data_IF_090064359102
#
_entry.id   IF_090064359102
#
_cell.length_a   1.000
_cell.length_b   1.000
_cell.length_c   1.000
_cell.angle_alpha   90.00
_cell.angle_beta   90.00
_cell.angle_gamma   90.00
#
_symmetry.space_group_name_H-M   'P 1'
#
loop_
_entity.id
_entity.type
_entity.pdbx_description
1 polymer ?
#
# COMPACT_ATOMS: atom_id res chain seq x y z
N UNK A 1 16.05 -4.69 -15.14
CA UNK A 1 15.22 -5.17 -16.32
C UNK A 1 16.83 -6.18 -16.91
N UNK A 2 15.87 -7.59 -17.56
CA UNK A 2 16.74 -8.27 -18.04
C UNK A 2 17.73 -8.36 -19.28
N UNK A 3 16.92 -6.47 -19.66
CA UNK A 3 17.44 -6.04 -21.10
C UNK A 3 18.35 -5.09 -20.60
N UNK A 4 19.78 -5.69 -21.19
CA UNK A 4 20.93 -5.18 -20.97
C UNK A 4 21.45 -3.94 -21.65
N UNK A 5 20.76 -3.30 -22.63
CA UNK A 5 20.62 -1.97 -22.62
C UNK A 5 19.81 -0.90 -22.08
N UNK A 6 19.10 -1.10 -21.08
CA UNK A 6 18.61 -0.57 -20.38
C UNK A 6 18.49 -0.62 -18.70
N UNK A 7 19.70 0.63 -19.19
CA UNK A 7 20.31 0.77 -17.26
C UNK A 7 19.76 1.52 -16.40
N UNK A 8 18.39 2.21 -16.71
CA UNK A 8 17.10 2.58 -15.56
C UNK A 8 15.40 1.99 -16.17
N UNK A 9 15.21 2.01 -15.06
CA UNK A 9 13.73 1.87 -15.38
C UNK A 9 12.89 2.59 -14.23
N UNK A 10 12.41 3.27 -14.56
CA UNK A 10 11.31 3.91 -13.68
C UNK A 10 9.46 4.35 -13.78
N UNK A 11 8.87 3.58 -13.40
CA UNK A 11 7.31 3.76 -12.96
C UNK A 11 6.70 4.03 -12.00
N UNK A 12 6.04 4.94 -12.41
CA UNK A 12 4.93 5.78 -11.35
C UNK A 12 4.00 5.22 -11.33
N UNK A 13 3.17 5.56 -10.27
CA UNK A 13 2.18 5.10 -9.46
C UNK A 13 0.79 5.07 -10.41
N UNK A 14 0.78 5.78 -11.42
CA UNK A 14 -0.35 5.92 -12.08
C UNK A 14 0.43 5.67 -13.85
N UNK A 15 0.01 4.57 -14.12
CA UNK A 15 0.62 3.89 -15.33
C UNK A 15 -0.72 3.72 -16.78
N UNK A 16 -1.53 3.85 -16.08
CA UNK A 16 -3.11 4.12 -17.26
C UNK A 16 -3.18 5.29 -17.51
N UNK A 17 -4.43 5.17 -17.96
CA UNK A 17 -5.10 6.24 -18.56
C UNK A 17 -4.94 7.80 -17.65
N UNK A 18 -5.20 7.33 -16.10
CA UNK A 18 -5.08 8.06 -15.15
C UNK A 18 -3.71 9.22 -15.59
N UNK A 19 -2.76 8.49 -16.02
CA UNK A 19 -1.28 9.29 -15.63
C UNK A 19 -1.09 10.18 -16.83
N UNK A 20 -1.67 9.75 -18.08
CA UNK A 20 -1.60 10.69 -19.35
C UNK A 20 -2.09 12.46 -18.77
N UNK A 21 -2.67 12.62 -17.98
CA UNK A 21 -3.01 14.22 -17.79
C UNK A 21 -1.53 14.36 -17.09
N UNK A 22 -0.93 13.96 -16.34
CA UNK A 22 0.15 14.10 -15.57
C UNK A 22 1.48 14.10 -16.66
N UNK A 23 1.17 13.16 -17.77
CA UNK A 23 2.63 13.32 -19.00
C UNK A 23 2.09 14.35 -19.80
N UNK A 24 0.97 15.01 -19.84
CA UNK A 24 0.74 16.26 -21.26
C UNK A 24 1.44 16.94 -20.16
N UNK A 25 0.91 17.29 -18.77
CA UNK A 25 1.39 18.59 -17.72
C UNK A 25 3.09 18.53 -17.86
N UNK A 26 3.65 17.40 -17.89
CA UNK A 26 5.25 17.60 -17.45
C UNK A 26 5.67 17.74 -18.71
N UNK A 27 5.35 17.64 -20.23
CA UNK A 27 5.48 18.03 -20.96
C UNK A 27 5.60 19.73 -21.40
N UNK A 28 5.18 20.51 -21.01
CA UNK A 28 4.61 21.87 -21.09
C UNK A 28 5.85 22.66 -19.73
N UNK A 29 6.80 22.05 -18.93
CA UNK A 29 7.03 21.82 -17.67
C UNK A 29 8.60 22.18 -17.86
N UNK A 30 9.51 23.06 -17.33
CA UNK A 30 10.63 23.14 -17.08
C UNK A 30 11.09 21.59 -16.27
N UNK A 31 12.32 21.20 -16.38
CA UNK A 31 12.83 20.11 -15.82
C UNK A 31 12.37 20.10 -14.18
N UNK A 32 11.40 19.13 -13.80
CA UNK A 32 10.95 19.43 -12.33
C UNK A 32 11.83 17.74 -11.73
N UNK A 33 11.77 18.12 -10.15
CA UNK A 33 12.59 16.70 -9.26
C UNK A 33 11.66 15.57 -10.15
N UNK A 34 11.78 14.50 -9.23
CA UNK A 34 11.44 12.77 -9.48
C UNK A 34 10.17 12.57 -8.27
N UNK A 35 9.63 12.29 -9.01
CA UNK A 35 7.98 12.21 -8.67
C UNK A 35 8.56 11.82 -7.03
N UNK A 36 7.98 11.81 -5.94
CA UNK A 36 8.24 11.39 -4.82
C UNK A 36 7.41 12.61 -3.92
N UNK A 37 6.55 12.27 -2.84
CA UNK A 37 5.73 10.50 -2.82
C UNK A 37 4.26 10.55 -3.60
N UNK A 38 3.93 10.01 -3.59
CA UNK A 38 2.38 9.61 -4.21
C UNK A 38 1.34 10.20 -3.77
N UNK A 39 1.31 10.86 -2.67
CA UNK A 39 0.24 11.44 -1.63
C UNK A 39 -0.16 13.02 -2.43
N UNK A 40 -1.01 12.95 -3.66
CA UNK A 40 -1.14 14.05 -3.99
C UNK A 40 -2.73 14.41 -3.91
N UNK A 41 -3.31 13.75 -3.66
CA UNK A 41 -5.19 13.28 -3.69
C UNK A 41 -5.18 14.58 -2.60
N UNK A 42 -6.75 14.81 -2.37
CA UNK A 42 -7.25 16.02 -1.03
C UNK A 42 -6.41 15.00 0.12
N UNK A 43 -6.50 16.49 1.59
CA UNK A 43 -6.44 16.05 2.92
C UNK A 43 -7.17 16.65 3.77
N UNK A 44 -8.20 15.92 4.57
CA UNK A 44 -9.10 16.21 5.40
C UNK A 44 -8.75 16.76 6.66
N UNK A 45 -8.99 18.36 7.00
CA UNK A 45 -9.13 18.59 8.48
C UNK A 45 -9.97 18.21 9.85
N UNK A 46 -8.92 17.81 10.90
CA UNK A 46 -9.96 17.01 11.92
C UNK A 46 -11.34 16.75 12.49
N UNK A 47 -11.04 18.58 12.25
CA UNK A 47 -13.00 19.06 12.39
C UNK A 47 -13.62 18.73 11.45
N UNK A 48 -13.41 18.33 10.25
CA UNK A 48 -14.37 17.98 8.83
C UNK A 48 -14.60 16.66 8.98
N UNK A 49 -13.64 15.79 9.61
CA UNK A 49 -13.90 14.28 10.32
C UNK A 49 -14.50 14.21 11.12
N UNK A 50 -14.06 15.09 12.16
CA UNK A 50 -15.18 14.84 13.11
C UNK A 50 -16.47 15.16 12.94
N UNK A 51 -17.07 15.92 12.14
CA UNK A 51 -18.24 16.87 11.78
C UNK A 51 -19.01 14.96 10.91
N UNK A 52 -18.62 14.51 10.38
CA UNK A 52 -19.39 12.86 9.22
C UNK A 52 -19.50 12.30 10.35
N UNK A 53 -19.23 11.54 10.94
CA UNK A 53 -19.58 10.73 11.74
C UNK A 53 -20.85 11.50 12.51
N UNK A 54 -21.08 12.48 13.10
CA UNK A 54 -22.21 13.22 13.21
C UNK A 54 -23.43 13.18 12.46
N UNK A 55 -23.19 13.74 11.34
CA UNK A 55 -24.35 13.99 9.90
C UNK A 55 -24.15 12.48 9.79
N UNK A 56 -23.77 11.49 9.40
CA UNK A 56 -24.14 9.91 9.01
C UNK A 56 -24.83 9.45 10.27
N UNK A 57 -24.60 9.64 11.65
CA UNK A 57 -25.19 8.66 12.70
C UNK A 57 -24.14 7.68 13.16
N UNK A 58 -23.10 7.67 12.62
CA UNK A 58 -21.80 7.03 12.60
C UNK A 58 -21.58 6.70 14.62
N UNK A 59 -21.33 5.23 14.86
CA UNK A 59 -20.69 5.02 16.43
C UNK A 59 -19.36 5.77 16.15
N UNK A 60 -18.50 6.33 16.70
CA UNK A 60 -16.94 6.56 16.78
C UNK A 60 -16.39 6.61 18.41
N UNK A 61 -14.78 6.18 18.46
CA UNK A 61 -14.37 6.55 19.21
C UNK A 61 -12.84 7.05 19.18
N UNK A 62 -12.93 8.19 19.56
CA UNK A 62 -11.51 9.04 19.68
C UNK A 62 -10.41 8.02 20.12
N UNK A 63 -9.64 8.41 19.74
CA UNK A 63 -8.37 7.86 20.55
C UNK A 63 -6.80 8.57 20.30
N UNK A 64 -6.35 8.65 21.33
CA UNK A 64 -5.36 9.12 21.73
C UNK A 64 -3.94 8.43 21.09
N UNK A 65 -3.61 7.01 21.09
CA UNK A 65 -2.79 5.97 20.74
C UNK A 65 -3.52 5.22 19.79
N UNK A 66 -3.77 5.91 18.46
CA UNK A 66 -4.57 5.26 17.78
C UNK A 66 -3.25 4.01 16.96
N UNK A 67 -2.26 3.91 16.86
CA UNK A 67 -1.40 3.13 15.69
C UNK A 67 -1.05 1.84 16.89
N UNK A 68 -1.44 2.10 18.70
CA UNK A 68 -1.03 0.83 19.13
C UNK A 68 -2.32 0.34 19.36
N UNK A 69 -3.36 1.14 19.26
CA UNK A 69 -4.64 0.43 19.49
C UNK A 69 -4.74 -0.77 17.91
N UNK A 70 -4.62 -0.16 17.04
CA UNK A 70 -4.66 -0.67 15.32
C UNK A 70 -3.20 -1.67 15.41
N UNK A 71 -2.25 -1.71 15.70
CA UNK A 71 -1.28 -3.03 15.85
C UNK A 71 -2.00 -4.24 16.48
N UNK A 72 -2.85 -3.68 17.82
CA UNK A 72 -3.33 -5.14 18.63
C UNK A 72 -4.14 -5.66 17.89
N UNK A 73 -5.30 -4.85 17.29
CA UNK A 73 -6.19 -5.35 16.48
C UNK A 73 -5.57 -5.89 15.26
N UNK A 74 -4.53 -6.26 14.64
CA UNK A 74 -3.81 -6.75 13.70
C UNK A 74 -3.44 -7.87 14.35
N UNK A 75 -2.71 -7.84 15.58
CA UNK A 75 -2.07 -8.77 16.19
C UNK A 75 -3.17 -10.17 16.72
N UNK A 76 -4.79 -9.96 16.88
CA UNK A 76 -5.88 -10.39 16.77
C UNK A 76 -6.23 -11.44 15.58
N UNK A 77 -5.11 -10.63 14.85
CA UNK A 77 -5.85 -10.99 13.33
C UNK A 77 -7.35 -10.69 12.68
N UNK A 78 -7.71 -9.34 13.49
CA UNK A 78 -8.75 -8.38 12.74
C UNK A 78 -8.18 -7.74 11.54
N UNK A 79 -9.37 -7.16 10.62
CA UNK A 79 -9.03 -6.76 9.39
C UNK A 79 -9.28 -5.08 9.59
N UNK A 80 -8.22 -4.04 9.17
CA UNK A 80 -8.54 -3.08 9.54
C UNK A 80 -8.72 -2.29 8.41
N UNK A 81 -9.87 -1.18 8.48
CA UNK A 81 -9.58 -0.10 7.01
C UNK A 81 -9.05 1.36 7.78
N UNK A 82 -7.81 1.59 7.09
CA UNK A 82 -6.96 2.50 7.53
C UNK A 82 -6.80 4.16 6.23
N UNK A 83 -7.17 4.93 7.11
CA UNK A 83 -7.31 6.30 6.54
C UNK A 83 -6.39 7.04 7.17
N UNK A 84 -5.59 7.93 6.50
CA UNK A 84 -4.45 9.07 7.12
C UNK A 84 -4.11 9.90 6.34
N UNK A 85 -3.85 11.35 6.51
CA UNK A 85 -2.81 11.74 5.58
C UNK A 85 -3.85 12.26 4.38
N UNK A 86 -3.13 12.67 3.38
CA UNK A 86 -3.12 12.68 2.31
C UNK A 86 -3.73 11.81 1.42
N UNK A 87 -4.60 11.42 0.51
CA UNK A 87 -5.18 10.39 -0.36
C UNK A 87 -3.80 10.29 -1.49
N UNK A 88 -3.43 9.09 -1.51
CA UNK A 88 -2.31 8.36 -2.47
C UNK A 88 -3.28 9.09 -4.46
N UNK A 89 -2.48 9.67 -5.31
CA UNK A 89 -2.69 9.24 -6.37
C UNK A 89 -2.26 8.27 -7.35
N UNK A 90 -3.70 7.28 -7.96
CA UNK A 90 -2.91 6.44 -8.64
C UNK A 90 -4.37 5.42 -8.39
N UNK A 91 -3.89 4.00 -8.98
CA UNK A 91 -5.02 2.75 -8.96
C UNK A 91 -4.62 1.90 -7.17
N UNK A 92 -3.79 2.52 -6.86
CA UNK A 92 -2.80 1.66 -5.42
C UNK A 92 -3.05 2.44 -4.50
N UNK A 93 -3.59 1.61 -3.48
CA UNK A 93 -3.28 2.22 -1.57
C UNK A 93 -1.91 1.88 -1.32
N UNK A 94 -1.03 3.30 -0.77
CA UNK A 94 0.20 2.89 -0.52
C UNK A 94 -0.20 3.47 1.35
N UNK A 95 -0.86 3.11 2.08
CA UNK A 95 -0.63 3.93 3.05
C UNK A 95 -1.28 4.78 3.63
N UNK A 96 -2.17 5.31 2.78
CA UNK A 96 -3.30 6.51 3.19
C UNK A 96 -4.68 5.69 2.91
N UNK A 97 -4.59 4.73 2.51
CA UNK A 97 -6.25 4.10 1.74
C UNK A 97 -6.15 2.98 1.99
N UNK A 98 -5.88 2.45 2.96
CA UNK A 98 -5.29 0.77 3.00
C UNK A 98 -6.23 0.00 3.71
N UNK A 99 -6.43 -0.73 3.26
CA UNK A 99 -6.75 -2.38 4.03
C UNK A 99 -5.44 -3.15 4.60
N UNK A 100 -5.51 -3.15 5.70
CA UNK A 100 -4.46 -3.73 6.90
C UNK A 100 -4.57 -4.97 7.50
N UNK A 101 -3.85 -6.14 7.18
CA UNK A 101 -4.14 -7.05 7.96
C UNK A 101 -3.12 -8.24 7.96
N UNK A 102 -2.95 -9.13 8.78
CA UNK A 102 -1.85 -9.45 9.76
C UNK A 102 -1.13 -10.92 8.57
N UNK A 103 0.13 -10.30 8.02
CA UNK A 103 0.82 -11.31 6.84
C UNK A 103 0.74 -12.98 7.24
N UNK A 104 0.81 -13.07 8.73
CA UNK A 104 1.07 -14.48 9.38
C UNK A 104 0.26 -15.24 8.92
N UNK A 105 -1.46 -14.91 8.46
CA UNK A 105 -1.97 -16.33 8.66
C UNK A 105 -2.48 -16.36 7.10
N UNK A 106 -1.97 -17.38 6.67
CA UNK A 106 -2.14 -18.37 5.49
C UNK A 106 -3.70 -17.80 4.76
N UNK A 107 -5.07 -18.10 5.29
CA UNK A 107 -5.79 -18.03 4.74
C UNK A 107 -6.44 -16.05 4.92
N UNK A 108 -5.79 -15.54 5.17
CA UNK A 108 -6.34 -14.02 4.84
C UNK A 108 -6.37 -13.36 3.65
N UNK A 109 -5.55 -13.70 2.57
CA UNK A 109 -5.69 -13.40 1.69
C UNK A 109 -6.47 -13.78 0.64
N UNK A 110 -7.21 -15.45 0.83
CA UNK A 110 -8.21 -15.60 -0.04
C UNK A 110 -9.91 -15.19 1.26
N UNK A 111 -9.74 -14.84 2.10
CA UNK A 111 -10.68 -13.93 3.21
C UNK A 111 -10.85 -12.66 2.65
N UNK A 112 -9.93 -12.26 2.58
CA UNK A 112 -10.06 -10.98 2.05
C UNK A 112 -10.78 -10.63 0.54
N UNK A 113 -10.11 -11.41 -0.52
CA UNK A 113 -10.18 -11.65 -1.47
C UNK A 113 -11.83 -11.60 -1.69
N UNK A 114 -12.02 -12.71 -1.18
CA UNK A 114 -13.83 -13.02 -1.02
C UNK A 114 -15.00 -12.13 -0.79
N UNK A 115 -14.45 -12.05 0.45
CA UNK A 115 -15.24 -11.40 1.27
C UNK A 115 -15.20 -9.75 1.42
N UNK A 116 -14.02 -9.33 1.49
CA UNK A 116 -13.97 -7.90 1.64
C UNK A 116 -13.94 -7.40 0.16
N UNK A 117 -13.16 -7.68 -0.91
CA UNK A 117 -12.91 -6.88 -2.42
C UNK A 117 -13.84 -7.73 -3.05
N UNK A 118 -14.39 -8.58 -2.86
CA UNK A 118 -15.22 -9.80 -3.96
C UNK A 118 -14.68 -10.00 -5.44
N UNK A 119 -13.62 -10.18 -5.13
CA UNK A 119 -12.73 -10.33 -6.55
C UNK A 119 -11.69 -11.91 -6.23
N UNK A 120 -11.12 -12.36 -7.48
CA UNK A 120 -10.41 -13.72 -7.75
C UNK A 120 -9.80 -13.83 -6.52
N UNK A 121 -9.23 -14.95 -5.75
CA UNK A 121 -8.68 -15.36 -5.02
C UNK A 121 -6.86 -15.50 -5.14
N UNK A 122 -7.05 -15.41 -6.30
CA UNK A 122 -5.18 -15.76 -6.75
C UNK A 122 -4.53 -14.31 -6.65
N UNK A 123 -5.09 -13.22 -6.87
CA UNK A 123 -4.71 -11.75 -6.64
C UNK A 123 -4.31 -11.83 -5.27
N UNK A 124 -2.52 -11.34 -5.45
CA UNK A 124 -1.58 -11.01 -4.23
C UNK A 124 -2.21 -9.94 -3.73
N UNK A 125 -1.50 -9.83 -2.42
CA UNK A 125 -1.54 -8.48 -1.77
C UNK A 125 -0.07 -8.38 -1.67
N UNK A 126 0.49 -6.95 -1.59
CA UNK A 126 1.62 -6.52 -0.99
C UNK A 126 1.87 -6.08 0.30
N UNK A 127 3.28 -6.55 0.84
CA UNK A 127 3.44 -6.46 2.41
C UNK A 127 3.67 -5.15 2.70
N UNK A 128 3.73 -4.46 3.96
CA UNK A 128 4.18 -3.01 4.21
C UNK A 128 5.66 -3.67 4.89
N UNK A 129 6.38 -3.06 4.75
CA UNK A 129 8.16 -3.36 5.84
C UNK A 129 8.49 -2.12 6.53
N UNK A 130 8.90 -2.26 7.85
CA UNK A 130 9.80 -0.94 8.00
C UNK A 130 11.01 -0.97 7.31
N UNK A 131 10.96 0.35 7.25
CA UNK A 131 12.67 0.39 5.79
C UNK A 131 13.45 -0.25 6.24
N UNK A 132 13.91 -0.28 7.89
CA UNK A 132 15.50 -0.56 8.32
C UNK A 132 15.36 -2.03 8.45
N UNK A 133 13.91 -2.49 8.26
CA UNK A 133 13.68 -4.22 8.49
C UNK A 133 13.64 -5.05 7.31
N UNK A 134 13.74 -4.12 6.08
CA UNK A 134 13.96 -4.74 5.07
C UNK A 134 14.69 -5.58 4.63
N UNK A 135 16.02 -5.58 4.92
CA UNK A 135 16.83 -7.07 4.81
C UNK A 135 16.63 -8.08 5.57
N UNK A 136 15.83 -8.27 6.73
CA UNK A 136 15.60 -9.38 7.04
C UNK A 136 14.52 -9.98 6.27
N UNK A 137 13.26 -9.12 5.51
CA UNK A 137 12.45 -10.02 4.51
C UNK A 137 12.85 -10.13 3.25
N UNK A 138 13.64 -9.27 2.73
CA UNK A 138 14.02 -9.08 0.98
C UNK A 138 15.51 -9.69 0.44
N UNK A 139 15.73 -10.28 -0.43
CA UNK A 139 16.93 -9.86 -0.87
C UNK A 139 17.71 -9.22 -1.71
N UNK A 140 17.17 -8.13 -1.97
CA UNK A 140 17.72 -6.96 -2.31
C UNK A 140 17.50 -5.60 -1.87
N UNK A 141 18.03 -5.14 -1.87
CA UNK A 141 18.15 -3.46 -1.47
C UNK A 141 17.32 -2.53 -2.31
N UNK A 142 16.27 -2.34 -2.14
CA UNK A 142 15.36 -1.79 -3.01
C UNK A 142 14.41 -1.03 -1.94
N UNK A 143 14.31 0.45 -2.70
CA UNK A 143 13.24 1.57 -2.32
C UNK A 143 11.73 1.55 -3.35
N UNK A 144 10.94 0.17 -3.04
CA UNK A 144 9.75 0.48 -3.84
C UNK A 144 8.19 1.21 -2.89
N UNK A 145 8.28 2.62 -3.16
CA UNK A 145 7.51 2.85 -3.18
C UNK A 145 5.70 3.08 -3.30
N UNK A 146 5.78 2.39 -4.64
CA UNK A 146 4.72 2.57 -5.42
C UNK A 146 4.20 0.70 -5.51
N UNK A 147 4.51 0.30 -5.43
CA UNK A 147 4.14 -1.36 -5.76
C UNK A 147 4.40 -1.97 -6.87
N UNK A 148 5.21 -1.22 -7.65
CA UNK A 148 5.32 -1.36 -9.39
C UNK A 148 6.48 -2.52 -9.55
N UNK A 149 7.32 -3.08 -8.64
CA UNK A 149 8.38 -4.02 -8.53
C UNK A 149 7.96 -5.19 -7.77
N UNK A 150 8.10 -6.57 -8.13
CA UNK A 150 8.01 -7.29 -7.65
C UNK A 150 9.23 -8.06 -6.88
N UNK A 151 9.59 -8.16 -5.68
CA UNK A 151 10.70 -8.18 -5.17
C UNK A 151 10.73 -9.51 -4.55
N UNK A 152 11.82 -10.42 -4.79
CA UNK A 152 12.06 -12.01 -4.21
C UNK A 152 12.18 -11.73 -2.13
N UNK A 153 11.12 -12.38 -1.44
CA UNK A 153 11.33 -12.64 -0.19
C UNK A 153 12.20 -13.61 0.20
N UNK A 154 13.58 -13.43 0.83
CA UNK A 154 14.02 -14.63 1.65
C UNK A 154 13.27 -15.87 2.12
N UNK A 155 14.02 -17.06 1.84
CA UNK A 155 13.05 -18.05 1.81
C UNK A 155 12.82 -18.80 3.46
N UNK A 156 13.88 -18.44 4.22
CA UNK A 156 13.50 -18.47 5.48
C UNK A 156 12.40 -17.26 6.38
N UNK A 157 11.89 -16.57 5.41
CA UNK A 157 11.10 -15.24 5.82
C UNK A 157 9.85 -15.69 4.83
N UNK A 158 9.50 -16.91 3.97
CA UNK A 158 8.41 -16.82 3.67
C UNK A 158 7.24 -17.84 4.45
N UNK A 159 7.32 -18.61 4.82
CA UNK A 159 6.98 -19.51 5.90
C UNK A 159 6.27 -18.34 7.12
N UNK A 160 7.08 -17.24 7.41
CA UNK A 160 6.26 -16.34 8.53
C UNK A 160 5.18 -15.15 7.59
N UNK A 161 5.36 -14.80 6.45
CA UNK A 161 4.30 -13.96 6.29
C UNK A 161 3.33 -14.85 4.58
N UNK A 162 2.67 -16.07 4.99
CA UNK A 162 2.32 -16.87 3.54
C UNK A 162 0.91 -16.13 2.97
N UNK A 163 0.68 -15.02 3.94
CA UNK A 163 -0.24 -14.33 2.80
C UNK A 163 0.01 -13.32 2.59
N UNK A 164 1.01 -13.31 1.84
CA UNK A 164 1.75 -12.19 1.66
C UNK A 164 3.08 -12.72 0.24
N UNK A 165 3.14 -14.06 0.46
CA UNK A 165 4.02 -14.79 -0.95
C UNK A 165 3.10 -15.25 -2.27
N UNK A 166 3.65 -14.61 -2.93
CA UNK A 166 3.08 -14.92 -4.75
C UNK A 166 3.80 -16.53 -4.89
N UNK A 167 3.38 -17.26 -5.82
CA UNK A 167 3.87 -18.61 -6.23
C UNK A 167 5.38 -18.83 -6.85
N UNK A 168 5.73 -17.36 -7.48
CA UNK A 168 7.04 -17.47 -7.65
C UNK A 168 8.33 -16.75 -6.55
N UNK A 169 7.31 -16.51 -4.92
CA UNK A 169 8.11 -16.11 -3.80
C UNK A 169 8.69 -14.97 -3.72
N UNK A 170 7.57 -14.33 -4.54
CA UNK A 170 7.98 -12.46 -4.44
C UNK A 170 6.81 -11.84 -3.93
#
# INVERSE_FOLDING_TARGET
>A
SELPYIKQLFIPPFTGDNGTSYVAAKLGMPKTERLAPAYWGPAFAAESVEKNPQKFKLKYTKKEYINDSVAELLGQNKIVAWFQGRMEVGARALGARSILANPTQANLRDYINAKVKGRELWRPFAASIIAEKKFDFLTEDVNEPFMTKAIKVREEMAPRIPAVIHVDQT
#
